data_IF_014128937623
#
_entry.id   IF_014128937623
#
_cell.length_a   1.000
_cell.length_b   1.000
_cell.length_c   1.000
_cell.angle_alpha   90.00
_cell.angle_beta   90.00
_cell.angle_gamma   90.00
#
_symmetry.space_group_name_H-M   'P 1'
#
loop_
_entity.id
_entity.type
_entity.pdbx_description
1 polymer ?
#
# COMPACT_ATOMS: atom_id res chain seq x y z
N UNK A 1 -16.52 10.33 -8.17
CA UNK A 1 -17.50 10.29 -9.06
C UNK A 1 -18.93 9.24 -8.60
N UNK A 2 -19.69 9.50 -8.01
CA UNK A 2 -20.82 8.32 -8.50
C UNK A 2 -21.06 7.46 -9.45
N UNK A 3 -20.81 6.65 -9.49
CA UNK A 3 -20.46 6.07 -10.71
C UNK A 3 -20.27 4.36 -10.39
N UNK A 4 -22.29 4.33 -9.47
CA UNK A 4 -22.25 2.61 -9.46
C UNK A 4 -21.91 1.50 -9.56
N UNK A 5 -21.76 1.76 -11.02
CA UNK A 5 -21.00 0.95 -12.04
C UNK A 5 -18.89 0.75 -11.94
N UNK A 6 -18.73 1.81 -10.94
CA UNK A 6 -17.11 1.54 -11.00
C UNK A 6 -17.01 0.52 -9.89
N UNK A 7 -16.18 -0.58 -10.22
CA UNK A 7 -15.57 -1.29 -9.75
C UNK A 7 -14.82 -1.01 -8.10
N UNK A 8 -14.40 -0.21 -8.06
CA UNK A 8 -13.48 0.45 -6.59
C UNK A 8 -15.04 1.07 -5.94
N UNK A 9 -16.22 1.73 -6.30
CA UNK A 9 -17.40 1.59 -5.34
C UNK A 9 -17.83 0.60 -5.36
N UNK A 10 -18.37 -0.28 -6.41
CA UNK A 10 -18.64 -1.78 -5.75
C UNK A 10 -18.09 -2.91 -4.49
N UNK A 11 -16.57 -2.65 -4.67
CA UNK A 11 -15.65 -2.78 -3.71
C UNK A 11 -16.21 -2.02 -2.47
N UNK A 12 -16.45 -0.80 -2.22
CA UNK A 12 -16.53 -0.59 -0.86
C UNK A 12 -17.77 -1.08 -0.76
N UNK A 13 -18.55 -0.80 -1.43
CA UNK A 13 -19.96 -0.97 -0.76
C UNK A 13 -20.26 -2.77 -0.17
N UNK A 14 -19.45 -3.49 -0.81
CA UNK A 14 -19.69 -4.86 -0.56
C UNK A 14 -18.91 -4.94 0.53
N UNK A 15 -17.86 -4.15 0.88
CA UNK A 15 -16.82 -4.30 2.03
C UNK A 15 -17.51 -3.46 3.48
N UNK A 16 -18.75 -2.30 2.93
CA UNK A 16 -19.20 -2.06 3.66
C UNK A 16 -17.97 -0.70 4.58
N UNK A 17 -17.30 -0.44 4.03
CA UNK A 17 -16.50 0.62 4.32
C UNK A 17 -17.00 2.10 5.40
N UNK A 18 -17.53 2.27 4.39
CA UNK A 18 -18.25 3.78 5.03
C UNK A 18 -18.85 3.28 6.42
N UNK A 19 -19.62 2.34 6.82
CA UNK A 19 -20.60 2.30 7.67
C UNK A 19 -18.95 1.50 8.79
N UNK A 20 -18.01 0.82 8.70
CA UNK A 20 -17.65 0.47 9.41
C UNK A 20 -16.35 1.82 9.60
N UNK A 21 -16.05 2.65 8.78
CA UNK A 21 -15.50 3.90 9.12
C UNK A 21 -16.38 4.66 10.50
N UNK A 22 -17.65 5.00 10.40
CA UNK A 22 -18.63 5.02 11.25
C UNK A 22 -18.71 4.68 12.54
N UNK A 23 -18.43 3.21 12.51
CA UNK A 23 -18.37 2.38 13.66
C UNK A 23 -17.32 2.43 14.77
N UNK A 24 -16.64 2.54 13.67
CA UNK A 24 -15.08 2.86 14.70
C UNK A 24 -14.77 4.65 15.17
N UNK A 25 -15.58 5.60 14.58
CA UNK A 25 -15.26 7.01 15.16
C UNK A 25 -14.10 7.47 14.08
N UNK A 26 -14.18 6.69 13.08
CA UNK A 26 -12.85 7.30 11.97
C UNK A 26 -13.49 8.38 10.99
N UNK A 27 -13.95 8.67 11.20
CA UNK A 27 -14.73 9.94 10.19
C UNK A 27 -13.45 11.19 9.43
N UNK A 28 -12.46 11.11 10.28
CA UNK A 28 -11.53 12.16 9.36
C UNK A 28 -10.18 11.68 9.06
N UNK A 29 -10.44 10.59 8.56
CA UNK A 29 -8.82 9.61 8.00
C UNK A 29 -8.75 9.63 5.86
N UNK A 30 -8.05 9.69 5.01
CA UNK A 30 -7.49 9.02 4.32
C UNK A 30 -7.14 8.14 4.09
N UNK A 31 -7.33 7.07 3.13
CA UNK A 31 -7.08 5.85 3.42
C UNK A 31 -6.35 5.95 1.69
N UNK A 32 -5.06 5.44 1.77
CA UNK A 32 -4.94 5.57 0.25
C UNK A 32 -4.25 3.75 0.17
N UNK A 33 -4.57 3.24 -1.23
CA UNK A 33 -4.34 1.62 -1.48
C UNK A 33 -4.00 1.49 -2.77
N UNK A 34 -3.65 0.58 -3.20
CA UNK A 34 -3.82 -0.11 -4.83
C UNK A 34 -4.92 -1.06 -4.56
N UNK A 35 -5.47 -1.03 -5.74
CA UNK A 35 -6.66 -1.60 -6.40
C UNK A 35 -6.32 -2.46 -7.43
N UNK A 36 -6.45 -4.08 -7.30
CA UNK A 36 -6.12 -4.93 -7.97
C UNK A 36 -7.11 -5.97 -8.71
N UNK A 37 -7.44 -6.51 -9.50
CA UNK A 37 -7.85 -7.63 -10.46
C UNK A 37 -8.17 -7.69 -11.28
N UNK A 38 -8.94 -8.49 -12.04
CA UNK A 38 -9.37 -8.72 -13.00
C UNK A 38 -9.91 -7.91 -14.09
N UNK A 39 -9.58 -6.90 -15.04
CA UNK A 39 -9.75 -5.98 -15.89
C UNK A 39 -9.14 -5.26 -15.46
N UNK A 40 -8.40 -5.15 -14.32
CA UNK A 40 -7.42 -3.65 -13.57
C UNK A 40 -6.15 -4.21 -13.82
N UNK A 41 -5.79 -3.35 -14.61
CA UNK A 41 -4.06 -2.97 -15.31
C UNK A 41 -4.00 -4.70 -15.92
N UNK A 42 -2.92 -5.84 -15.47
CA UNK A 42 -2.58 -6.75 -16.20
C UNK A 42 -2.95 -7.73 -14.98
N UNK A 43 -3.70 -7.83 -13.84
CA UNK A 43 -3.90 -8.31 -12.86
C UNK A 43 -2.50 -9.09 -12.64
N UNK A 44 -1.40 -8.48 -12.69
CA UNK A 44 -0.33 -9.05 -12.14
C UNK A 44 -0.44 -10.17 -11.09
N UNK A 45 -1.18 -10.14 -9.97
CA UNK A 45 -1.35 -11.12 -8.66
C UNK A 45 -2.15 -12.34 -9.08
N UNK A 46 -2.97 -12.32 -10.41
CA UNK A 46 -3.46 -13.66 -10.65
C UNK A 46 -4.69 -13.60 -10.02
N UNK A 47 -5.58 -12.38 -9.33
CA UNK A 47 -6.65 -12.82 -8.19
C UNK A 47 -7.90 -12.71 -9.46
N UNK A 48 -8.84 -13.21 -8.56
CA UNK A 48 -9.77 -14.14 -9.22
C UNK A 48 -10.88 -12.75 -9.31
N UNK A 49 -11.00 -11.91 -7.81
CA UNK A 49 -11.93 -11.06 -7.38
C UNK A 49 -10.84 -9.66 -7.36
N UNK A 50 -12.00 -8.49 -7.65
CA UNK A 50 -10.81 -7.52 -7.18
C UNK A 50 -10.56 -7.49 -5.69
N UNK A 51 -9.57 -6.91 -5.30
CA UNK A 51 -8.79 -6.67 -3.95
C UNK A 51 -8.03 -5.42 -3.84
N UNK A 52 -8.43 -4.40 -3.02
CA UNK A 52 -7.91 -3.35 -2.06
C UNK A 52 -6.96 -3.21 -1.10
N UNK A 53 -5.51 -2.87 -1.30
CA UNK A 53 -4.69 -3.47 -0.67
C UNK A 53 -3.76 -1.92 -0.17
N UNK A 54 -4.38 -1.77 1.28
CA UNK A 54 -4.10 -0.73 1.61
C UNK A 54 -2.37 -0.13 2.14
N UNK A 55 -1.62 1.25 1.84
CA UNK A 55 -0.11 1.27 2.07
C UNK A 55 0.06 2.55 2.69
N UNK A 56 -1.28 3.56 2.92
CA UNK A 56 -1.00 4.82 3.59
C UNK A 56 -2.34 5.07 4.62
N UNK A 57 -2.26 5.04 5.71
CA UNK A 57 -3.34 6.21 6.19
C UNK A 57 -3.05 7.68 6.65
N UNK A 58 -3.74 8.83 6.49
CA UNK A 58 -3.48 9.68 7.19
C UNK A 58 -4.21 10.12 7.89
N UNK A 59 -3.98 11.12 9.34
CA UNK A 59 -5.00 11.70 10.05
C UNK A 59 -4.97 13.13 8.93
N UNK A 60 -6.42 13.30 9.11
CA UNK A 60 -6.59 14.39 8.60
C UNK A 60 -6.93 15.69 9.12
N UNK A 61 -7.27 15.59 10.71
CA UNK A 61 -6.81 16.77 11.25
C UNK A 61 -5.54 17.24 11.48
N UNK A 62 -4.44 16.44 11.53
CA UNK A 62 -2.94 17.04 11.36
C UNK A 62 -2.20 16.78 10.57
N UNK A 63 -3.17 16.44 8.76
CA UNK A 63 -2.13 16.53 7.71
C UNK A 63 -0.94 15.59 7.84
N UNK A 64 -1.21 14.19 9.04
CA UNK A 64 0.20 13.76 9.34
C UNK A 64 -0.21 12.18 8.60
N UNK A 65 0.47 11.24 7.81
CA UNK A 65 0.50 9.77 7.97
C UNK A 65 0.69 8.85 8.99
N UNK A 66 -0.11 8.15 9.20
CA UNK A 66 0.07 7.59 10.80
C UNK A 66 1.22 6.45 10.49
N UNK A 67 2.08 5.90 11.88
CA UNK A 67 2.59 4.83 11.93
C UNK A 67 2.41 3.46 10.94
N UNK A 68 3.58 3.29 10.83
CA UNK A 68 2.60 1.37 10.61
C UNK A 68 2.01 0.58 11.02
N UNK A 69 2.46 0.53 12.52
CA UNK A 69 1.55 -0.26 13.51
C UNK A 69 0.05 0.25 13.60
N UNK A 70 -0.27 2.24 13.54
CA UNK A 70 -1.61 2.55 13.95
C UNK A 70 -2.14 2.15 12.54
N UNK A 71 -1.79 2.32 11.37
CA UNK A 71 -1.95 2.06 10.08
C UNK A 71 -2.38 0.19 10.01
N UNK A 72 -1.31 -0.61 10.36
CA UNK A 72 -2.39 -1.81 10.66
C UNK A 72 -3.17 -1.90 11.64
N UNK A 73 -3.31 -1.51 12.58
CA UNK A 73 -4.67 -1.05 13.32
C UNK A 73 -6.15 -1.27 13.02
N UNK A 74 -5.50 0.20 12.33
CA UNK A 74 -7.09 0.48 11.81
C UNK A 74 -7.57 -0.38 10.10
N UNK A 75 -6.71 -1.04 9.80
CA UNK A 75 -6.86 -1.85 8.89
C UNK A 75 -7.83 -3.27 9.39
N UNK A 76 -7.12 -3.35 10.63
CA UNK A 76 -7.85 -4.69 11.19
C UNK A 76 -9.12 -4.42 11.29
N UNK A 77 -9.86 -2.96 12.49
CA UNK A 77 -10.33 -2.76 12.63
C UNK A 77 -11.84 -2.80 11.20
N UNK A 78 -11.31 -1.79 9.84
CA UNK A 78 -11.96 -1.77 9.32
C UNK A 78 -12.38 -3.27 7.99
N UNK A 79 -11.39 -4.10 8.68
CA UNK A 79 -11.70 -5.48 7.61
C UNK A 79 -10.47 -5.32 6.40
N UNK A 80 -9.67 -4.52 6.29
CA UNK A 80 -8.68 -4.26 4.91
C UNK A 80 -7.51 -5.25 4.99
N UNK A 81 -7.10 -5.23 3.67
CA UNK A 81 -5.86 -5.88 3.36
C UNK A 81 -4.88 -4.44 3.36
N UNK A 82 -3.73 -5.19 3.93
CA UNK A 82 -2.49 -4.08 3.67
C UNK A 82 -1.89 -4.87 2.21
N UNK A 83 -0.88 -3.59 1.87
CA UNK A 83 -0.05 -4.49 1.23
C UNK A 83 0.68 -5.26 1.86
N UNK A 84 1.38 -6.32 1.45
CA UNK A 84 2.71 -7.28 2.00
C UNK A 84 3.61 -6.24 2.57
N UNK A 85 3.98 -6.71 3.83
CA UNK A 85 5.06 -6.02 4.31
C UNK A 85 6.41 -7.36 4.62
N UNK A 86 6.91 -7.00 4.02
CA UNK A 86 8.17 -7.81 3.46
C UNK A 86 9.40 -7.79 5.05
N UNK A 87 9.28 -7.01 5.41
CA UNK A 87 10.44 -6.88 6.64
C UNK A 87 10.43 -5.34 7.20
N UNK A 88 10.21 -5.99 8.36
CA UNK A 88 10.50 -4.55 9.60
C UNK A 88 11.51 -4.29 10.51
N UNK A 89 12.33 -3.05 10.98
CA UNK A 89 13.74 -3.40 11.37
C UNK A 89 13.98 -2.05 12.15
N UNK A 90 14.71 -2.42 12.93
CA UNK A 90 14.58 -0.91 13.97
C UNK A 90 15.73 0.27 12.77
N UNK A 91 16.28 -0.57 12.43
CA UNK A 91 17.62 0.41 12.06
C UNK A 91 17.74 0.28 10.66
N UNK A 92 17.43 1.54 9.85
CA UNK A 92 17.89 0.65 7.79
C UNK A 92 19.36 0.22 8.07
N UNK A 93 19.36 -0.99 7.20
CA UNK A 93 21.09 -1.61 7.08
C UNK A 93 21.02 -1.71 5.98
N UNK A 94 20.81 -0.86 4.94
CA UNK A 94 21.21 -1.47 3.48
C UNK A 94 22.64 -0.61 3.11
N UNK A 95 23.65 -0.76 2.40
CA UNK A 95 24.97 -0.06 2.41
C UNK A 95 24.87 0.76 1.69
N UNK A 96 24.34 -0.02 0.79
CA UNK A 96 24.56 0.77 -0.94
C UNK A 96 23.21 0.82 -2.04
N UNK A 97 23.39 1.02 -3.30
CA UNK A 97 22.11 0.96 -3.99
C UNK A 97 21.93 -0.71 -4.49
N UNK A 98 23.55 -1.33 -4.56
CA UNK A 98 23.29 -2.62 -5.09
C UNK A 98 22.76 -3.67 -4.39
N UNK A 99 22.82 -3.28 -2.75
CA UNK A 99 21.66 -4.43 -1.58
C UNK A 99 20.43 -3.94 -2.11
N UNK A 100 20.25 -2.76 -2.07
CA UNK A 100 18.45 -2.12 -2.42
C UNK A 100 17.93 -2.71 -3.68
N UNK A 101 18.96 -2.94 -4.80
CA UNK A 101 18.48 -3.58 -5.95
C UNK A 101 18.32 -5.10 -5.80
N UNK A 102 19.17 -5.94 -5.13
CA UNK A 102 19.17 -7.59 -4.69
C UNK A 102 17.88 -7.68 -4.01
N UNK A 103 17.36 -6.60 -3.14
CA UNK A 103 16.81 -6.84 -2.42
C UNK A 103 15.33 -6.48 -2.56
N UNK A 104 15.08 -5.71 -4.00
CA UNK A 104 14.40 -5.27 -4.71
C UNK A 104 13.40 -6.61 -6.02
N UNK A 105 14.37 -7.56 -5.97
CA UNK A 105 14.06 -8.84 -6.74
C UNK A 105 12.77 -9.36 -6.39
N UNK A 106 12.71 -10.49 -7.25
CA UNK A 106 11.61 -11.13 -6.81
C UNK A 106 10.28 -11.47 -7.58
N UNK A 107 9.20 -12.60 -6.83
CA UNK A 107 7.98 -13.07 -7.53
C UNK A 107 7.21 -12.76 -6.79
N UNK A 108 5.57 -12.83 -7.05
CA UNK A 108 4.63 -12.74 -6.69
C UNK A 108 4.12 -14.45 -6.92
N UNK A 109 3.64 -14.47 -5.95
CA UNK A 109 3.01 -16.30 -6.07
C UNK A 109 2.25 -16.87 -7.58
N UNK A 110 2.07 -15.63 -7.98
CA UNK A 110 1.46 -15.97 -9.33
C UNK A 110 2.82 -16.07 -10.65
N UNK A 111 3.62 -16.16 -9.71
CA UNK A 111 5.19 -16.13 -11.11
C UNK A 111 5.60 -14.82 -11.81
N UNK A 112 4.73 -14.32 -11.76
CA UNK A 112 5.16 -12.66 -12.12
C UNK A 112 6.01 -11.87 -10.91
N UNK A 113 6.86 -11.06 -12.38
CA UNK A 113 7.89 -10.12 -11.32
C UNK A 113 7.44 -9.43 -10.38
N UNK A 114 7.79 -9.24 -9.13
CA UNK A 114 7.53 -7.99 -8.78
C UNK A 114 8.17 -6.81 -9.26
N UNK A 115 6.99 -5.45 -8.84
CA UNK A 115 7.56 -4.56 -9.55
C UNK A 115 8.83 -4.16 -8.44
N UNK A 116 8.88 -3.85 -7.68
CA UNK A 116 10.28 -3.73 -6.49
C UNK A 116 9.58 -3.35 -4.79
N UNK A 117 10.48 -3.23 -4.53
CA UNK A 117 9.82 -2.48 -3.10
C UNK A 117 9.62 -0.76 -2.69
N UNK A 118 8.95 -1.12 -1.51
CA UNK A 118 8.93 0.47 -0.97
C UNK A 118 9.50 0.59 0.31
N UNK A 119 10.35 1.07 0.87
CA UNK A 119 10.99 1.64 2.09
C UNK A 119 10.49 2.35 3.03
N UNK A 120 9.96 2.93 3.93
CA UNK A 120 9.46 3.77 4.70
C UNK A 120 10.31 3.24 6.27
N UNK A 121 9.85 4.88 6.93
CA UNK A 121 10.30 4.65 8.46
C UNK A 121 9.31 3.96 8.61
N UNK A 122 8.92 3.53 10.16
CA UNK A 122 8.14 3.18 10.91
C UNK A 122 7.05 3.83 11.50
N UNK A 123 7.76 5.23 11.92
CA UNK A 123 6.93 6.24 12.12
C UNK A 123 7.32 7.66 10.92
N UNK A 124 6.21 7.92 10.66
CA UNK A 124 6.16 9.00 9.24
C UNK A 124 6.91 9.88 9.83
N UNK A 125 8.20 9.86 9.15
CA UNK A 125 9.18 11.08 8.80
C UNK A 125 9.10 12.12 7.71
N UNK A 126 8.21 13.79 8.49
CA UNK A 126 8.57 14.22 6.55
C UNK A 126 10.37 14.68 6.19
N UNK A 127 10.47 14.63 5.04
CA UNK A 127 12.00 14.85 4.58
C UNK A 127 11.71 16.14 3.40
N UNK A 128 13.11 17.32 3.99
CA UNK A 128 12.59 18.50 3.38
C UNK A 128 13.46 18.36 2.27
N UNK A 129 14.03 17.24 1.65
CA UNK A 129 14.80 17.17 0.71
C UNK A 129 13.66 16.36 -0.71
N UNK A 130 13.09 15.90 -0.17
CA UNK A 130 12.07 15.67 -1.18
C UNK A 130 10.55 16.41 -1.08
N UNK A 131 10.38 17.39 -0.57
CA UNK A 131 9.25 17.78 0.40
C UNK A 131 8.21 17.36 0.45
N UNK A 132 8.10 15.83 1.27
CA UNK A 132 7.33 15.04 1.53
C UNK A 132 7.55 14.43 2.58
N UNK A 133 6.48 13.24 3.28
CA UNK A 133 6.47 12.05 3.91
C UNK A 133 7.68 11.47 3.08
N UNK A 134 8.86 11.19 4.19
CA UNK A 134 10.23 10.35 3.57
C UNK A 134 9.66 8.53 3.28
N UNK A 135 9.95 8.52 1.83
CA UNK A 135 9.42 7.14 1.11
C UNK A 135 10.55 6.92 0.44
N UNK A 136 10.75 5.77 -0.26
CA UNK A 136 11.90 5.49 -1.45
C UNK A 136 11.32 4.34 -2.14
N UNK A 137 10.96 4.15 -3.06
CA UNK A 137 10.80 3.21 -4.32
C UNK A 137 11.86 2.54 -5.05
N UNK A 138 12.10 1.63 -4.83
CA UNK A 138 13.11 0.30 -5.17
C UNK A 138 12.73 0.08 -6.29
N UNK A 139 13.27 -0.19 -7.55
CA UNK A 139 12.02 -0.89 -8.84
C UNK A 139 13.48 -2.34 -9.16
N UNK A 140 12.43 -2.78 -9.45
CA UNK A 140 12.92 -4.64 -9.67
C UNK A 140 13.40 -4.48 -11.39
N UNK A 141 14.66 -4.60 -11.46
CA UNK A 141 15.17 -4.40 -12.66
C UNK A 141 14.57 -5.38 -13.83
N UNK A 142 14.07 -7.07 -12.93
CA UNK A 142 13.85 -7.72 -13.72
C UNK A 142 12.63 -7.63 -14.36
N UNK A 143 11.85 -6.79 -13.72
CA UNK A 143 10.06 -6.13 -14.11
C UNK A 143 10.45 -5.33 -15.31
N UNK A 144 11.58 -3.96 -15.19
CA UNK A 144 11.65 -3.44 -16.24
C UNK A 144 12.09 -3.93 -17.51
N UNK A 145 13.14 -4.98 -17.67
CA UNK A 145 13.58 -5.70 -18.36
C UNK A 145 12.88 -6.74 -19.51
N UNK A 146 11.72 -7.05 -18.62
CA UNK A 146 11.22 -8.48 -19.22
C UNK A 146 9.67 -7.85 -19.52
N UNK A 147 9.34 -6.99 -19.04
CA UNK A 147 7.55 -6.49 -19.08
C UNK A 147 7.77 -5.47 -19.77
#
# INVERSE_FOLDING_TARGET
>A
ADDDKSAMWKYANKHKIEERLKENNLDNIAIQGEFCGPGIQKNRLKLTEPEWYVFTVTDMNTNKRLSLYKTEEICKLLGLNMVPIEEVEEEFKYKNVDELLERAKGKYASGKNKEGIVIRPIEAVYSNTIAGPLSMKVLNNDYLLKE
#
